data_IF_450643025406
#
_entry.id   IF_450643025406
#
_cell.length_a   1.000
_cell.length_b   1.000
_cell.length_c   1.000
_cell.angle_alpha   90.00
_cell.angle_beta   90.00
_cell.angle_gamma   90.00
#
_symmetry.space_group_name_H-M   'P 1'
#
loop_
_entity.id
_entity.type
_entity.pdbx_description
1 polymer ?
#
# COMPACT_ATOMS: atom_id res chain seq x y z
N UNK A 1 21.86 7.04 7.74
CA UNK A 1 21.74 5.39 8.01
C UNK A 1 20.30 4.99 8.49
N UNK A 2 19.17 5.85 8.81
CA UNK A 2 17.97 5.64 9.82
C UNK A 2 17.00 5.47 8.50
N UNK A 3 17.29 6.33 7.25
CA UNK A 3 16.05 6.62 6.08
C UNK A 3 16.37 5.19 5.39
N UNK A 4 17.23 4.50 5.33
CA UNK A 4 17.47 3.02 4.44
C UNK A 4 16.55 1.57 5.02
N UNK A 5 16.23 2.00 6.21
CA UNK A 5 15.90 1.27 7.53
C UNK A 5 13.72 1.48 6.98
N UNK A 6 13.67 2.62 7.57
CA UNK A 6 12.11 2.65 7.14
C UNK A 6 11.54 2.45 5.62
N UNK A 7 12.84 2.88 4.36
CA UNK A 7 12.46 2.79 3.26
C UNK A 7 12.23 1.10 3.13
N UNK A 8 13.04 0.13 3.95
CA UNK A 8 13.00 -1.38 3.64
C UNK A 8 11.85 -1.56 4.60
N UNK A 9 11.13 -0.89 5.40
CA UNK A 9 9.84 -1.43 6.35
C UNK A 9 8.51 -0.90 5.16
N UNK A 10 8.93 0.12 4.34
CA UNK A 10 7.71 0.41 3.54
C UNK A 10 7.79 0.06 2.67
N UNK A 11 9.13 -0.96 2.03
CA UNK A 11 8.92 -2.00 0.67
C UNK A 11 8.07 -3.44 1.60
N UNK A 12 8.02 -3.51 2.50
CA UNK A 12 8.09 -5.10 3.59
C UNK A 12 6.13 -4.35 3.07
N UNK A 13 5.84 -3.45 4.06
CA UNK A 13 4.49 -3.02 4.32
C UNK A 13 3.69 -3.09 3.18
N UNK A 14 4.36 -2.13 2.11
CA UNK A 14 3.99 -2.15 0.28
C UNK A 14 3.43 -3.37 -0.02
N UNK A 15 4.64 -4.61 0.15
CA UNK A 15 4.33 -6.00 -0.28
C UNK A 15 3.40 -6.96 0.34
N UNK A 16 2.95 -6.26 1.19
CA UNK A 16 1.72 -6.98 2.01
C UNK A 16 0.47 -6.62 1.60
N UNK A 17 0.12 -5.22 1.21
CA UNK A 17 -1.11 -4.48 0.79
C UNK A 17 -1.20 -5.14 -0.26
N UNK A 18 0.06 -5.32 -1.37
CA UNK A 18 -0.10 -5.40 -3.20
C UNK A 18 -0.57 -6.75 -3.13
N UNK A 19 -0.23 -7.58 -2.33
CA UNK A 19 -0.43 -9.09 -1.93
C UNK A 19 -1.72 -9.46 -1.99
N UNK A 20 -2.51 -8.65 -1.50
CA UNK A 20 -3.70 -8.39 -1.10
C UNK A 20 -4.71 -7.34 -2.31
N UNK A 21 -4.22 -7.02 -2.35
CA UNK A 21 -4.50 -6.10 -3.58
C UNK A 21 -4.84 -7.03 -4.74
N UNK A 22 -4.10 -7.65 -5.22
CA UNK A 22 -4.00 -8.77 -6.41
C UNK A 22 -4.86 -9.98 -5.86
N UNK A 23 -5.62 -10.24 -5.07
CA UNK A 23 -7.05 -10.92 -5.23
C UNK A 23 -7.76 -10.24 -5.58
N UNK A 24 -8.32 -8.79 -5.16
CA UNK A 24 -9.29 -8.28 -5.63
C UNK A 24 -9.17 -7.30 -6.47
N UNK A 25 -8.55 -7.47 -7.63
CA UNK A 25 -8.16 -6.76 -8.83
C UNK A 25 -6.88 -7.23 -9.37
N UNK A 26 -6.72 -7.21 -11.36
CA UNK A 26 -5.62 -6.90 -11.88
C UNK A 26 -4.63 -6.32 -11.60
N UNK A 27 -2.85 -6.47 -10.83
CA UNK A 27 -2.55 -5.17 -10.55
C UNK A 27 -1.90 -5.21 -12.01
N UNK A 28 -1.48 -3.70 -12.15
CA UNK A 28 -0.68 -3.34 -12.81
C UNK A 28 0.94 -3.84 -12.61
N UNK A 29 1.28 -3.95 -11.57
CA UNK A 29 2.78 -4.80 -11.45
C UNK A 29 2.62 -5.46 -9.89
N UNK A 30 3.34 -6.80 -10.87
CA UNK A 30 3.47 -7.73 -9.53
C UNK A 30 4.59 -6.99 -8.30
N UNK A 31 4.59 -6.10 -8.25
CA UNK A 31 5.93 -5.62 -7.49
C UNK A 31 5.97 -4.45 -7.18
N UNK A 32 5.90 -3.81 -5.92
CA UNK A 32 6.38 -2.32 -5.58
C UNK A 32 6.66 -1.72 -6.36
N UNK A 33 6.88 -0.64 -6.40
CA UNK A 33 7.60 0.17 -7.63
C UNK A 33 8.08 1.57 -6.53
N UNK A 34 9.14 2.05 -6.52
CA UNK A 34 9.85 3.25 -5.82
C UNK A 34 9.83 4.51 -6.69
N UNK A 35 9.39 5.28 -6.37
CA UNK A 35 9.84 6.64 -6.83
C UNK A 35 9.48 7.69 -5.83
N UNK A 36 9.94 9.19 -6.07
CA UNK A 36 10.85 10.30 -5.35
C UNK A 36 9.43 10.85 -4.63
N UNK A 37 8.12 10.20 -4.79
CA UNK A 37 6.73 10.83 -4.38
C UNK A 37 7.06 11.89 -2.65
N UNK A 38 7.20 13.06 -2.53
CA UNK A 38 7.23 13.62 -1.48
C UNK A 38 6.42 13.50 -0.24
N UNK A 39 5.33 12.80 -0.25
CA UNK A 39 3.85 12.34 0.45
C UNK A 39 4.93 10.87 1.27
N UNK A 40 6.35 10.39 0.75
CA UNK A 40 6.82 8.97 1.08
C UNK A 40 7.76 9.38 2.12
N UNK A 41 8.35 10.76 2.12
CA UNK A 41 9.39 11.10 2.52
C UNK A 41 9.87 11.32 4.13
N UNK A 42 9.08 10.57 4.75
CA UNK A 42 8.96 10.68 6.33
C UNK A 42 10.09 9.94 6.46
N UNK A 43 10.89 10.32 7.85
CA UNK A 43 12.24 9.97 7.91
C UNK A 43 11.97 8.31 8.51
N UNK A 44 11.09 8.34 9.46
CA UNK A 44 11.37 7.34 10.77
C UNK A 44 9.56 6.61 10.75
N UNK A 45 8.76 7.15 9.76
CA UNK A 45 7.66 6.37 9.35
C UNK A 45 7.69 5.76 7.83
N UNK A 46 6.92 4.31 8.33
CA UNK A 46 6.99 3.45 6.94
C UNK A 46 6.08 4.17 6.44
N UNK A 47 6.49 4.39 4.73
CA UNK A 47 5.11 5.56 4.07
C UNK A 47 4.96 4.54 2.73
N UNK A 48 3.35 4.61 2.02
CA UNK A 48 3.47 3.93 0.56
C UNK A 48 2.18 4.59 0.42
N UNK A 49 2.28 4.43 -0.87
CA UNK A 49 0.87 5.38 -2.06
C UNK A 49 0.39 4.11 -2.64
N UNK A 50 -1.00 3.36 -1.74
CA UNK A 50 -1.90 2.48 -2.73
C UNK A 50 -2.13 3.60 -4.19
N UNK A 51 -2.35 2.66 -5.16
CA UNK A 51 -2.74 3.11 -6.62
C UNK A 51 -4.09 1.79 -6.54
N UNK A 52 -5.59 2.59 -6.22
CA UNK A 52 -6.03 1.67 -6.35
C UNK A 52 -6.98 0.79 -7.26
N UNK A 53 -6.98 1.84 -8.45
CA UNK A 53 -7.28 1.66 -9.83
C UNK A 53 -6.78 2.78 -10.84
N UNK A 54 -6.95 2.60 -12.19
CA UNK A 54 -6.85 3.94 -12.65
C UNK A 54 -7.97 4.40 -13.28
N UNK A 55 -8.17 5.49 -13.11
CA UNK A 55 -9.18 6.34 -13.54
C UNK A 55 -9.36 6.68 -14.88
N UNK A 56 -8.38 6.04 -15.65
CA UNK A 56 -8.06 6.53 -17.30
C UNK A 56 -9.13 5.83 -18.01
N UNK A 57 -8.86 4.11 -16.94
CA UNK A 57 -9.74 3.30 -17.90
C UNK A 57 -11.34 2.90 -17.48
N UNK A 58 -12.14 3.43 -18.10
CA UNK A 58 -13.33 2.92 -17.94
C UNK A 58 -14.21 1.94 -17.41
N UNK A 59 -13.29 0.75 -17.10
CA UNK A 59 -13.80 -0.30 -16.30
C UNK A 59 -12.98 -0.06 -15.04
N UNK A 60 -12.22 0.32 -14.86
CA UNK A 60 -11.68 0.13 -13.55
C UNK A 60 -12.72 1.74 -12.69
N UNK A 61 -12.80 2.81 -13.54
CA UNK A 61 -13.41 4.01 -13.30
C UNK A 61 -14.96 3.26 -12.75
N UNK A 62 -15.72 2.86 -13.35
CA UNK A 62 -16.71 1.70 -13.17
C UNK A 62 -16.83 1.80 -11.68
N UNK A 63 -15.67 0.75 -11.25
CA UNK A 63 -15.54 -0.32 -10.25
C UNK A 63 -15.28 1.09 -8.94
N UNK A 64 -14.80 1.95 -8.81
CA UNK A 64 -14.08 3.17 -8.06
C UNK A 64 -15.42 3.82 -7.86
N UNK A 65 -16.82 4.02 -8.41
CA UNK A 65 -17.84 4.57 -8.10
C UNK A 65 -18.71 3.58 -7.16
N UNK A 66 -18.17 2.38 -7.24
CA UNK A 66 -19.30 1.02 -6.01
C UNK A 66 -18.79 0.87 -5.22
N UNK A 67 -19.25 1.05 -4.21
CA UNK A 67 -19.19 0.69 -2.30
C UNK A 67 -18.74 -0.49 -2.10
N UNK A 68 -18.88 -1.94 -2.72
CA UNK A 68 -18.56 -2.81 -2.97
C UNK A 68 -16.94 -3.05 -3.35
N UNK A 69 -16.73 -2.61 -4.55
CA UNK A 69 -14.71 -2.49 -4.94
C UNK A 69 -14.42 -1.27 -3.93
N UNK A 70 -14.75 -0.54 -3.39
CA UNK A 70 -14.36 0.64 -2.22
C UNK A 70 -13.97 0.24 -1.06
N UNK A 71 -14.73 -0.88 -0.54
CA UNK A 71 -15.12 -1.98 0.64
C UNK A 71 -13.75 -2.83 0.24
N UNK A 72 -13.66 -3.47 -0.61
CA UNK A 72 -12.97 -4.80 -0.97
C UNK A 72 -11.49 -4.17 -0.98
N UNK A 73 -11.45 -3.10 -1.22
CA UNK A 73 -10.09 -2.13 -1.07
C UNK A 73 -9.40 -1.47 0.16
N UNK A 74 -10.49 -0.82 0.98
CA UNK A 74 -10.29 -1.00 2.25
C UNK A 74 -9.81 -1.97 3.01
N UNK A 75 -10.53 -3.54 2.93
CA UNK A 75 -10.90 -4.27 3.95
C UNK A 75 -9.21 -5.23 2.97
N UNK A 76 -8.86 -4.80 2.28
CA UNK A 76 -7.53 -5.07 1.62
C UNK A 76 -5.86 -4.64 2.24
N UNK A 77 -6.08 -3.52 2.38
CA UNK A 77 -5.21 -2.36 2.66
C UNK A 77 -5.50 -2.81 4.43
N UNK A 78 -6.28 -2.87 5.05
CA UNK A 78 -6.56 -3.21 6.50
C UNK A 78 -5.78 -4.71 7.01
N UNK A 79 -5.97 -5.46 6.20
CA UNK A 79 -5.48 -6.90 5.88
C UNK A 79 -3.95 -7.02 5.74
N UNK A 80 -3.76 -5.82 4.80
CA UNK A 80 -2.37 -5.59 4.83
C UNK A 80 -1.32 -4.79 6.22
N UNK A 81 -2.12 -3.79 6.38
CA UNK A 81 -1.75 -3.27 7.42
C UNK A 81 -1.48 -4.51 8.88
N UNK A 82 -2.62 -5.33 8.96
CA UNK A 82 -2.83 -6.18 10.30
C UNK A 82 -1.04 -7.57 9.78
N UNK A 83 -0.95 -7.80 8.83
CA UNK A 83 -0.07 -8.79 8.32
C UNK A 83 1.38 -7.95 8.69
N UNK A 84 1.66 -6.66 8.22
CA UNK A 84 3.06 -6.10 8.34
C UNK A 84 3.25 -5.89 9.59
N UNK A 85 2.15 -5.69 10.64
CA UNK A 85 2.39 -6.11 12.51
C UNK A 85 2.42 -7.08 12.76
N UNK A 86 1.86 -8.14 12.19
CA UNK A 86 2.44 -9.50 12.88
C UNK A 86 3.66 -10.14 12.29
N UNK A 87 4.08 -9.77 11.22
CA UNK A 87 5.30 -10.08 10.94
C UNK A 87 6.22 -9.01 11.75
N UNK A 88 6.48 -8.74 12.15
CA UNK A 88 7.42 -7.60 13.34
C UNK A 88 7.28 -5.83 12.70
N UNK A 89 6.36 -5.84 12.19
CA UNK A 89 6.45 -4.32 11.18
C UNK A 89 6.69 -3.60 12.67
N UNK A 90 7.76 -2.16 12.25
CA UNK A 90 7.99 -0.82 12.96
C UNK A 90 7.10 -0.47 13.52
N UNK A 91 6.62 0.11 14.78
CA UNK A 91 5.94 1.24 14.59
C UNK A 91 6.44 2.54 15.25
N UNK A 92 6.12 3.70 14.80
CA UNK A 92 6.52 4.95 14.52
C UNK A 92 6.73 5.18 16.64
N UNK A 93 8.28 5.46 16.94
CA UNK A 93 8.32 5.90 18.18
C UNK A 93 7.74 7.17 18.34
N UNK A 94 6.85 7.16 19.29
CA UNK A 94 5.94 8.63 19.84
C UNK A 94 7.22 9.34 20.65
N UNK A 95 7.74 10.60 19.88
CA UNK A 95 8.71 10.94 20.66
C UNK A 95 7.68 12.47 21.89
#
# INVERSE_FOLDING_TARGET
>A
MVQSLTINDSLKFGKEVLKRLGTINSLHKNRVDQAGFAVLKAPDIPSILVETAFISNIEEERKLKTAKFQQEVAESILAGIKAYFAEGGALARRG
#
